data_IF_980963107693
#
_entry.id   IF_980963107693
#
_cell.length_a   1.000
_cell.length_b   1.000
_cell.length_c   1.000
_cell.angle_alpha   90.00
_cell.angle_beta   90.00
_cell.angle_gamma   90.00
#
_symmetry.space_group_name_H-M   'P 1'
#
loop_
_entity.id
_entity.type
_entity.pdbx_description
1 polymer ?
#
# COMPACT_ATOMS: atom_id res chain seq x y z
N UNK A 1 24.64 -13.78 19.44
CA UNK A 1 23.28 -13.13 19.24
C UNK A 1 22.30 -12.73 18.08
N UNK A 2 21.34 -13.83 17.92
CA UNK A 2 20.54 -14.08 17.06
C UNK A 2 19.80 -12.73 17.39
N UNK A 3 19.61 -11.38 16.17
CA UNK A 3 18.41 -10.47 16.23
C UNK A 3 17.00 -11.26 15.66
N UNK A 4 16.25 -11.40 16.59
CA UNK A 4 15.42 -11.73 16.26
C UNK A 4 14.79 -10.27 15.38
N UNK A 5 15.24 -10.20 14.21
CA UNK A 5 14.24 -9.44 12.51
C UNK A 5 12.78 -9.93 13.20
N UNK A 6 12.00 -8.88 13.96
CA UNK A 6 10.31 -8.80 13.80
C UNK A 6 10.53 -8.44 12.98
N UNK A 7 9.73 -9.71 11.84
CA UNK A 7 9.26 -9.77 10.82
C UNK A 7 8.21 -8.06 10.83
N UNK A 8 8.64 -6.86 9.84
CA UNK A 8 7.83 -6.26 10.29
C UNK A 8 7.35 -5.83 8.88
N UNK A 9 6.00 -6.34 9.30
CA UNK A 9 4.61 -6.80 8.45
C UNK A 9 4.00 -5.74 8.01
N UNK A 10 3.54 -5.40 7.35
CA UNK A 10 2.09 -4.61 6.98
C UNK A 10 0.87 -5.29 7.98
N UNK A 11 0.33 -4.14 8.80
CA UNK A 11 -1.03 -4.89 9.68
C UNK A 11 -1.78 -5.75 9.21
N UNK A 12 -2.27 -6.79 9.33
CA UNK A 12 -3.37 -7.40 8.73
C UNK A 12 -4.85 -6.70 8.45
N UNK A 13 -5.28 -5.67 8.94
CA UNK A 13 -6.11 -4.85 8.88
C UNK A 13 -6.30 -4.15 7.72
N UNK A 14 -4.94 -3.63 7.10
CA UNK A 14 -4.79 -2.97 5.67
C UNK A 14 -4.46 -4.02 4.19
N UNK A 15 -4.37 -5.47 4.87
CA UNK A 15 -4.00 -6.32 4.08
C UNK A 15 -5.47 -6.90 3.22
N UNK A 16 -4.93 -7.36 1.92
CA UNK A 16 -6.45 -7.47 0.80
C UNK A 16 -6.67 -6.34 -0.51
N UNK A 17 -7.32 -6.38 -0.79
CA UNK A 17 -7.77 -5.47 -2.50
C UNK A 17 -8.41 -4.40 -1.87
N UNK A 18 -8.32 -3.00 -3.02
CA UNK A 18 -8.46 -2.14 -2.34
C UNK A 18 -8.69 -1.27 -4.06
N UNK A 19 -9.67 -0.40 -4.45
CA UNK A 19 -10.23 0.58 -5.57
C UNK A 19 -10.53 1.80 -5.08
N UNK A 20 -9.86 2.67 -6.31
CA UNK A 20 -10.13 3.50 -5.90
C UNK A 20 -11.73 4.53 -6.54
N UNK A 21 -12.28 3.43 -7.01
CA UNK A 21 -13.91 3.55 -7.49
C UNK A 21 -14.15 1.76 -7.45
N UNK A 22 -15.13 1.93 -7.84
CA UNK A 22 -15.70 0.34 -8.01
C UNK A 22 -15.48 -0.47 -9.36
N UNK A 23 -15.04 0.22 -10.07
CA UNK A 23 -14.45 -0.41 -11.45
C UNK A 23 -13.26 -1.08 -11.07
N UNK A 24 -12.24 -0.68 -10.28
CA UNK A 24 -11.00 -0.78 -10.66
C UNK A 24 -10.90 -2.39 -9.46
N UNK A 25 -12.34 -3.01 -8.60
CA UNK A 25 -12.39 -4.17 -8.35
C UNK A 25 -12.63 -5.23 -8.83
N UNK A 26 -13.62 -5.13 -10.01
CA UNK A 26 -13.42 -6.09 -11.33
C UNK A 26 -12.27 -7.19 -11.14
N UNK A 27 -12.74 -8.00 -11.19
CA UNK A 27 -11.13 -9.16 -11.32
C UNK A 27 -10.48 -9.48 -12.50
N UNK A 28 -11.30 -8.71 -13.82
CA UNK A 28 -10.98 -9.39 -15.25
C UNK A 28 -10.38 -7.90 -15.29
N UNK A 29 -10.29 -7.02 -15.10
CA UNK A 29 -9.60 -5.60 -15.64
C UNK A 29 -8.16 -5.34 -15.44
N UNK A 30 -7.75 -5.32 -16.43
CA UNK A 30 -6.14 -5.21 -16.93
C UNK A 30 -5.76 -3.64 -16.50
N UNK A 31 -6.78 -3.03 -17.12
CA UNK A 31 -6.47 -1.28 -16.62
C UNK A 31 -7.17 -0.87 -15.99
N UNK A 32 -7.29 -1.83 -14.50
CA UNK A 32 -7.64 -0.98 -13.20
C UNK A 32 -6.53 -0.17 -12.29
N UNK A 33 -6.13 1.01 -13.05
CA UNK A 33 -5.25 1.67 -12.32
C UNK A 33 -5.43 2.15 -10.91
N UNK A 34 -6.30 1.64 -10.63
CA UNK A 34 -6.75 2.56 -9.22
C UNK A 34 -6.91 0.94 -8.51
N UNK A 35 -6.73 -0.15 -8.58
CA UNK A 35 -6.59 -1.57 -8.11
C UNK A 35 -5.11 -1.02 -7.10
N UNK A 36 -5.21 -1.14 -5.47
CA UNK A 36 -4.22 -1.88 -4.93
C UNK A 36 -3.99 -2.70 -4.05
N UNK A 37 -3.83 -3.91 -4.17
CA UNK A 37 -3.25 -4.98 -3.37
C UNK A 37 -2.10 -4.45 -2.43
N UNK A 38 -2.64 -5.49 -1.14
CA UNK A 38 -1.82 -5.53 0.27
C UNK A 38 -1.62 -6.78 0.52
N UNK A 39 -0.25 -7.48 0.67
CA UNK A 39 -0.01 -8.54 1.05
C UNK A 39 0.67 -8.02 2.61
N UNK A 40 1.76 -9.10 3.20
CA UNK A 40 2.10 -8.76 4.25
C UNK A 40 3.85 -8.48 4.15
N UNK A 41 4.02 -8.11 3.14
CA UNK A 41 5.66 -7.58 3.04
C UNK A 41 5.71 -6.40 1.57
N UNK A 42 4.22 -7.10 0.52
CA UNK A 42 4.09 -5.65 -0.42
C UNK A 42 3.43 -4.90 -1.23
N UNK A 43 3.35 -4.48 -2.01
CA UNK A 43 2.11 -3.44 -2.55
C UNK A 43 2.63 -3.71 -4.09
N UNK A 44 1.29 -4.25 -4.66
CA UNK A 44 1.15 -4.40 -6.33
C UNK A 44 -0.15 -2.96 -6.49
N UNK A 45 0.38 -2.34 -7.35
CA UNK A 45 -0.45 -1.18 -8.41
C UNK A 45 -0.38 -1.33 -9.64
N UNK A 46 -1.37 -1.32 -10.21
CA UNK A 46 -1.25 -1.61 -11.77
C UNK A 46 0.36 -2.34 -12.27
N UNK A 47 0.66 -1.73 -12.69
CA UNK A 47 1.90 -2.40 -13.29
C UNK A 47 3.25 -2.39 -12.34
N UNK A 48 3.18 -1.24 -11.46
CA UNK A 48 4.29 -1.60 -10.39
C UNK A 48 3.97 -2.12 -9.01
N UNK A 49 5.12 -3.08 -8.59
CA UNK A 49 5.38 -3.19 -7.38
C UNK A 49 6.31 -3.18 -6.50
N UNK A 50 6.02 -3.00 -5.09
CA UNK A 50 6.39 -2.25 -4.27
C UNK A 50 6.77 -3.51 -3.04
N UNK A 51 8.21 -3.15 -2.23
CA UNK A 51 8.22 -4.21 -1.49
C UNK A 51 8.68 -3.52 0.29
N UNK A 52 8.35 -3.74 1.22
CA UNK A 52 8.20 -2.94 2.27
C UNK A 52 10.04 -2.96 2.53
N UNK A 53 10.45 -1.90 3.02
CA UNK A 53 12.20 -1.78 3.14
C UNK A 53 11.93 -1.17 4.65
N UNK A 54 11.63 -0.07 5.09
CA UNK A 54 11.83 0.38 6.67
C UNK A 54 10.60 0.70 6.85
N UNK A 55 10.03 0.38 8.22
CA UNK A 55 9.14 1.06 8.73
C UNK A 55 9.89 1.98 9.78
N UNK A 56 9.05 3.23 9.53
CA UNK A 56 8.98 4.47 10.18
C UNK A 56 8.37 4.35 11.77
N UNK A 57 6.47 4.04 11.62
CA UNK A 57 6.00 3.95 12.58
C UNK A 57 4.66 2.91 12.21
N UNK A 58 4.51 2.27 13.31
CA UNK A 58 3.29 0.70 12.80
C UNK A 58 2.35 1.22 13.94
N UNK A 59 1.23 0.55 13.62
CA UNK A 59 -0.19 0.36 14.56
C UNK A 59 -0.78 -0.80 13.93
N UNK A 60 -2.20 -1.68 14.62
CA UNK A 60 -3.22 -2.61 14.30
C UNK A 60 -3.71 -2.13 12.88
N UNK A 61 -3.89 -0.72 12.84
CA UNK A 61 -4.72 -0.38 11.32
C UNK A 61 -3.80 0.76 10.66
N UNK A 62 -2.57 0.91 11.16
CA UNK A 62 -1.87 2.14 10.01
C UNK A 62 -0.48 1.40 9.95
N UNK A 63 0.20 1.61 8.72
CA UNK A 63 2.08 1.74 9.16
C UNK A 63 2.17 3.27 8.06
N UNK A 64 3.13 3.63 8.46
CA UNK A 64 4.23 4.47 7.68
C UNK A 64 5.70 3.58 7.98
N UNK A 65 5.94 3.62 6.20
CA UNK A 65 7.01 3.21 5.79
C UNK A 65 7.59 3.52 4.41
N UNK A 66 8.82 3.36 4.39
CA UNK A 66 10.08 3.34 3.09
C UNK A 66 9.42 1.97 1.99
N UNK A 67 8.58 1.94 0.71
CA UNK A 67 8.86 1.09 -0.12
C UNK A 67 9.44 1.49 -1.15
N UNK A 68 9.89 0.28 -1.24
CA UNK A 68 10.86 -0.13 -3.35
C UNK A 68 10.41 -0.33 -4.21
N UNK A 69 9.63 0.26 -5.06
CA UNK A 69 8.87 0.65 -6.22
C UNK A 69 9.71 -0.24 -7.35
N UNK A 70 9.26 -0.87 -8.50
CA UNK A 70 9.88 -1.63 -9.51
C UNK A 70 8.36 -1.18 -10.57
N UNK A 71 8.74 -0.44 -11.67
CA UNK A 71 7.54 -0.35 -12.53
C UNK A 71 8.31 0.37 -13.27
N UNK A 72 7.64 0.11 -15.04
CA UNK A 72 8.04 0.74 -16.18
C UNK A 72 9.42 0.65 -16.28
N UNK A 73 10.46 -0.13 -16.11
CA UNK A 73 11.79 -0.43 -16.06
C UNK A 73 12.38 0.87 -14.85
N UNK A 74 11.46 1.66 -14.27
CA UNK A 74 12.38 2.35 -12.96
C UNK A 74 12.45 1.79 -11.96
N UNK A 75 13.06 2.06 -10.83
CA UNK A 75 13.19 1.28 -9.41
C UNK A 75 12.82 2.72 -8.75
N UNK A 76 12.08 3.49 -7.85
CA UNK A 76 12.49 4.22 -6.43
C UNK A 76 11.88 3.42 -5.53
N UNK A 77 12.33 4.55 -4.73
CA UNK A 77 12.19 4.77 -3.12
C UNK A 77 11.06 5.27 -2.51
N UNK A 78 9.63 5.40 -2.10
CA UNK A 78 8.70 6.32 -1.73
C UNK A 78 8.51 5.89 -0.05
N UNK A 79 8.38 6.79 0.69
CA UNK A 79 7.80 7.27 2.06
C UNK A 79 6.36 6.94 1.76
N UNK A 80 5.34 6.30 2.46
CA UNK A 80 4.03 6.31 2.20
C UNK A 80 3.04 5.76 3.26
N UNK A 81 2.70 6.53 4.03
CA UNK A 81 1.30 5.86 5.07
C UNK A 81 -0.21 5.58 4.50
N UNK A 82 -0.13 4.27 5.37
CA UNK A 82 -1.15 3.67 4.97
C UNK A 82 -1.96 3.72 6.09
N UNK A 83 -3.77 4.01 5.94
CA UNK A 83 -4.59 3.84 7.69
C UNK A 83 -5.73 3.51 6.98
N UNK A 84 -6.87 2.14 7.42
CA UNK A 84 -7.74 1.93 7.67
C UNK A 84 -8.74 2.60 8.50
N UNK A 85 -9.72 3.46 7.94
CA UNK A 85 -10.55 3.95 7.86
C UNK A 85 -12.13 3.12 8.21
N UNK A 86 -13.00 3.82 8.86
CA UNK A 86 -14.43 3.37 8.38
C UNK A 86 -14.59 1.72 9.11
N UNK A 87 -13.69 1.37 10.10
CA UNK A 87 -14.38 -0.16 10.84
C UNK A 87 -13.26 -1.38 10.00
N UNK A 88 -12.21 -0.96 8.57
CA UNK A 88 -11.69 -0.94 7.85
C UNK A 88 -12.04 -1.70 6.76
N UNK A 89 -13.05 -0.58 5.98
CA UNK A 89 -13.60 -0.35 4.67
C UNK A 89 -13.23 1.00 4.37
N UNK A 90 -12.56 1.39 4.50
CA UNK A 90 -11.86 2.35 3.71
C UNK A 90 -10.17 2.51 3.97
N UNK A 91 -9.59 2.59 2.62
CA UNK A 91 -7.95 2.38 3.34
C UNK A 91 -7.57 4.24 2.75
N UNK A 92 -6.98 4.88 3.32
CA UNK A 92 -6.14 5.97 3.00
C UNK A 92 -4.75 5.73 3.28
N UNK A 93 -4.65 6.21 1.66
CA UNK A 93 -2.96 5.91 1.40
C UNK A 93 -2.49 7.79 1.42
N UNK A 94 -1.11 7.96 1.51
CA UNK A 94 -0.85 9.14 1.72
C UNK A 94 1.05 9.02 1.25
N UNK A 95 1.23 9.64 0.44
CA UNK A 95 2.82 9.68 -0.34
C UNK A 95 3.76 10.83 0.13
N UNK A 96 4.89 10.60 0.70
CA UNK A 96 5.32 12.19 0.91
C UNK A 96 7.42 12.03 -0.01
N UNK A 97 7.59 12.83 0.47
CA UNK A 97 9.10 13.45 -0.51
C UNK A 97 8.57 14.42 -1.52
N UNK A 98 9.57 14.72 -2.57
CA UNK A 98 9.59 16.00 -3.38
C UNK A 98 8.29 15.64 -4.72
N UNK A 99 8.50 14.71 -4.96
CA UNK A 99 7.80 13.84 -6.15
C UNK A 99 6.86 12.51 -6.05
N UNK A 100 6.29 13.20 -4.40
CA UNK A 100 4.92 12.76 -3.90
C UNK A 100 3.94 13.24 -4.81
N UNK A 101 2.37 12.32 -5.06
CA UNK A 101 1.56 12.46 -5.44
C UNK A 101 0.51 13.13 -4.66
N UNK A 102 0.32 14.30 -4.80
CA UNK A 102 -0.59 15.22 -3.94
C UNK A 102 -1.50 14.84 -3.47
N UNK A 103 -1.83 14.66 -1.85
CA UNK A 103 -2.96 14.40 -1.17
C UNK A 103 -3.45 12.84 -1.00
N UNK A 104 -3.91 12.66 -0.12
CA UNK A 104 -4.59 11.48 0.56
C UNK A 104 -5.77 10.80 -1.19
N UNK A 105 -4.67 9.53 -1.12
CA UNK A 105 -5.84 8.56 -1.72
C UNK A 105 -7.38 7.58 -1.05
N UNK A 106 -8.21 7.90 -1.43
CA UNK A 106 -9.04 6.88 -0.69
C UNK A 106 -9.55 6.05 -1.31
N UNK A 107 -9.33 4.72 -0.66
CA UNK A 107 -9.65 3.48 -1.59
C UNK A 107 -10.78 3.05 -0.32
N UNK A 108 -12.10 2.02 -1.33
CA UNK A 108 -12.69 1.26 -0.69
C UNK A 108 -12.46 -0.21 -0.62
N UNK A 109 -12.86 -0.87 0.04
CA UNK A 109 -12.62 -2.19 0.22
C UNK A 109 -12.97 -3.07 -1.15
N UNK A 110 -12.75 -3.47 -1.73
CA UNK A 110 -13.51 -4.52 -2.68
C UNK A 110 -13.68 -5.53 -2.11
N UNK A 111 -15.02 -6.15 -2.65
CA UNK A 111 -15.79 -7.38 -2.77
C UNK A 111 -15.19 -8.82 -2.32
#
# INVERSE_FOLDING_TARGET
MTGTEAEASIPAALQGRWGLNVADCEPDRADAKGLLTIDATSLTFYEARATLSDIATTSPTSIRATFDFTGEGMTWSRDTALETQDEGSTLVRREFGEDATPGPFRYARCP
#
